data_IF_123006043839
#
_entry.id   IF_123006043839
#
_cell.length_a   1.000
_cell.length_b   1.000
_cell.length_c   1.000
_cell.angle_alpha   90.00
_cell.angle_beta   90.00
_cell.angle_gamma   90.00
#
_symmetry.space_group_name_H-M   'P 1'
#
loop_
_entity.id
_entity.type
_entity.pdbx_description
1 polymer ?
#
# COMPACT_ATOMS: atom_id res chain seq x y z
N UNK A 1 -8.99 -1.04 8.57
CA UNK A 1 -8.68 -0.07 8.31
C UNK A 1 -8.64 1.07 7.28
N UNK A 2 -7.69 0.74 6.41
CA UNK A 2 -7.92 1.68 5.18
C UNK A 2 -9.03 2.03 3.97
N UNK A 3 -10.25 1.06 4.09
CA UNK A 3 -11.31 1.34 4.05
C UNK A 3 -11.89 2.69 4.59
N UNK A 4 -11.62 2.19 5.98
CA UNK A 4 -12.33 3.04 7.34
C UNK A 4 -11.54 4.11 6.89
N UNK A 5 -10.47 4.41 6.88
CA UNK A 5 -9.88 5.82 6.78
C UNK A 5 -9.59 6.21 5.29
N UNK A 6 -10.47 5.93 4.37
CA UNK A 6 -10.89 6.17 2.98
C UNK A 6 -12.00 6.51 3.16
N UNK A 7 -12.97 6.26 4.06
CA UNK A 7 -14.42 6.91 4.34
C UNK A 7 -14.32 7.88 5.39
N UNK A 8 -13.09 8.55 6.48
CA UNK A 8 -12.90 9.34 6.86
C UNK A 8 -11.98 10.57 6.70
N UNK A 9 -11.43 9.59 5.66
CA UNK A 9 -10.59 10.81 4.55
C UNK A 9 -11.66 11.33 3.16
N UNK A 10 -12.93 11.43 3.54
CA UNK A 10 -13.75 11.92 2.87
C UNK A 10 -13.29 13.00 2.54
N UNK A 11 -12.93 13.15 0.93
CA UNK A 11 -12.80 14.12 -0.15
C UNK A 11 -13.18 15.57 0.85
N UNK A 12 -11.66 16.39 1.49
CA UNK A 12 -12.17 17.38 2.00
C UNK A 12 -12.10 18.65 0.58
N UNK A 13 -13.40 18.43 0.34
CA UNK A 13 -14.17 19.74 -0.52
C UNK A 13 -13.94 20.82 0.83
N UNK A 14 -12.57 21.61 0.59
CA UNK A 14 -12.61 23.05 1.14
C UNK A 14 -12.92 23.71 -0.18
N UNK A 15 -13.92 24.83 -0.12
CA UNK A 15 -14.32 25.34 -1.25
C UNK A 15 -13.16 26.37 -0.25
N UNK A 16 -12.55 27.01 -1.10
CA UNK A 16 -12.11 28.77 -1.16
C UNK A 16 -12.41 29.26 -0.06
N UNK A 17 -11.81 29.27 0.97
CA UNK A 17 -11.39 30.00 1.93
C UNK A 17 -10.19 30.97 2.04
N UNK A 18 -10.65 32.53 1.68
CA UNK A 18 -9.31 33.71 1.78
C UNK A 18 -8.43 33.59 2.91
N UNK A 19 -7.45 34.05 2.70
CA UNK A 19 -6.07 33.40 2.90
C UNK A 19 -5.77 34.80 4.36
N UNK A 20 -6.48 34.88 4.98
CA UNK A 20 -6.84 35.89 5.55
C UNK A 20 -6.76 35.86 7.38
N UNK A 21 -7.29 34.45 7.42
CA UNK A 21 -7.11 34.31 9.13
C UNK A 21 -7.17 33.00 9.14
N UNK A 22 -5.65 32.77 9.36
CA UNK A 22 -5.08 31.24 10.29
C UNK A 22 -4.72 32.25 11.34
N UNK A 23 -6.09 31.87 12.32
CA UNK A 23 -4.99 32.05 13.78
C UNK A 23 -5.09 30.26 14.08
N UNK A 24 -4.03 29.90 14.70
CA UNK A 24 -2.84 28.48 14.93
C UNK A 24 -4.12 27.85 15.60
N UNK A 25 -5.05 27.79 16.81
CA UNK A 25 -5.72 27.19 17.31
C UNK A 25 -6.90 26.69 16.27
N UNK A 26 -7.26 26.67 14.98
CA UNK A 26 -7.64 25.81 14.38
C UNK A 26 -7.06 25.01 13.88
N UNK A 27 -6.27 25.18 13.34
CA UNK A 27 -5.23 23.65 12.75
C UNK A 27 -4.91 23.14 14.11
N UNK A 28 -4.81 23.35 15.42
CA UNK A 28 -4.92 22.19 16.65
C UNK A 28 -5.97 21.37 16.94
N UNK A 29 -6.87 22.30 16.81
CA UNK A 29 -8.56 21.49 17.12
C UNK A 29 -8.90 20.21 16.08
N UNK A 30 -8.39 20.35 14.62
CA UNK A 30 -8.03 20.04 13.24
C UNK A 30 -7.75 18.76 13.68
N UNK A 31 -6.16 18.93 14.25
CA UNK A 31 -5.33 17.74 14.10
C UNK A 31 -6.06 16.89 15.35
N UNK A 32 -6.49 17.51 16.13
CA UNK A 32 -6.60 16.33 17.38
C UNK A 32 -7.98 15.55 16.51
N UNK A 33 -9.33 16.25 16.14
CA UNK A 33 -9.96 15.39 15.30
C UNK A 33 -9.93 14.45 14.49
N UNK A 34 -8.55 14.73 13.99
CA UNK A 34 -8.50 13.66 12.98
C UNK A 34 -7.61 12.29 13.65
N UNK A 35 -6.90 12.46 14.71
CA UNK A 35 -6.63 11.51 15.41
C UNK A 35 -7.12 10.86 16.05
N UNK A 36 -8.37 11.42 16.70
CA UNK A 36 -9.55 10.72 17.19
C UNK A 36 -10.61 9.84 16.22
N UNK A 37 -10.53 10.88 14.99
CA UNK A 37 -11.25 9.58 14.36
C UNK A 37 -10.20 8.10 13.23
N UNK A 38 -8.77 8.59 13.31
CA UNK A 38 -8.29 7.36 13.67
C UNK A 38 -8.04 6.32 14.28
N UNK A 39 -8.23 6.54 15.88
CA UNK A 39 -8.02 5.85 16.92
C UNK A 39 -9.67 5.28 16.44
N UNK A 40 -11.05 6.14 16.95
CA UNK A 40 -12.12 5.36 16.63
C UNK A 40 -12.17 4.28 15.64
N UNK A 41 -11.28 4.29 14.50
CA UNK A 41 -11.62 3.40 13.32
C UNK A 41 -10.39 2.36 13.26
N UNK A 42 -9.35 3.00 14.13
CA UNK A 42 -8.81 1.62 14.58
C UNK A 42 -9.42 0.55 15.80
N UNK A 43 -10.08 1.46 16.72
CA UNK A 43 -10.76 0.75 17.63
C UNK A 43 -12.05 -0.20 17.02
N UNK A 44 -12.36 0.84 16.32
CA UNK A 44 -13.87 -0.73 15.44
C UNK A 44 -13.11 -1.88 14.99
N UNK A 45 -11.93 -2.22 14.15
CA UNK A 45 -11.17 -2.59 13.73
C UNK A 45 -11.10 -3.27 13.98
N UNK A 46 -10.14 -3.36 15.39
CA UNK A 46 -9.63 -4.29 16.38
C UNK A 46 -10.97 -4.98 17.68
N UNK A 47 -12.22 -4.16 17.40
CA UNK A 47 -13.36 -4.94 17.79
C UNK A 47 -14.33 -6.06 16.79
N UNK A 48 -13.59 -6.37 15.87
CA UNK A 48 -14.41 -7.27 14.74
C UNK A 48 -14.11 -8.04 14.82
N UNK A 49 -15.41 -9.27 15.17
CA UNK A 49 -14.88 -10.78 15.63
C UNK A 49 -13.80 -11.46 15.03
N UNK A 50 -14.13 -11.22 13.86
CA UNK A 50 -13.34 -11.52 12.65
C UNK A 50 -11.85 -11.83 12.90
N UNK A 51 -11.47 -10.50 12.99
CA UNK A 51 -9.92 -9.74 13.29
C UNK A 51 -10.17 -10.80 14.33
N UNK A 52 -10.27 -10.82 15.49
CA UNK A 52 -9.81 -10.94 16.72
C UNK A 52 -9.81 -12.46 17.30
N UNK A 53 -10.86 -13.28 16.67
CA UNK A 53 -10.79 -14.85 16.59
C UNK A 53 -9.40 -15.32 15.26
N UNK A 54 -9.61 -14.53 14.91
CA UNK A 54 -8.13 -15.26 13.04
C UNK A 54 -6.97 -15.11 13.66
N UNK A 55 -6.84 -13.46 14.16
CA UNK A 55 -5.75 -13.09 15.16
C UNK A 55 -4.85 -14.16 15.75
N UNK A 56 -6.06 -14.22 16.80
CA UNK A 56 -5.76 -15.25 18.46
C UNK A 56 -5.19 -16.37 17.69
N UNK A 57 -5.55 -17.19 16.19
CA UNK A 57 -4.95 -17.93 15.80
C UNK A 57 -3.90 -18.09 14.24
N UNK A 58 -2.95 -19.41 14.89
CA UNK A 58 -1.85 -19.13 14.16
C UNK A 58 -2.58 -19.20 13.12
N UNK A 59 -2.08 -18.50 11.65
CA UNK A 59 -3.11 -19.28 10.52
C UNK A 59 -2.53 -18.04 9.93
N UNK A 60 -2.21 -18.32 8.26
CA UNK A 60 -1.75 -17.39 7.36
C UNK A 60 -2.59 -16.04 7.02
N UNK A 61 -3.81 -16.56 7.17
CA UNK A 61 -4.83 -14.98 7.18
C UNK A 61 -4.58 -13.87 7.40
N UNK A 62 -3.85 -14.32 9.01
CA UNK A 62 -3.32 -12.66 9.70
C UNK A 62 -2.39 -12.27 8.92
N UNK A 63 -1.36 -12.69 8.41
CA UNK A 63 0.41 -12.96 8.39
C UNK A 63 -0.89 -11.84 6.26
N UNK A 64 -1.49 -12.47 5.80
CA UNK A 64 -2.01 -12.12 4.81
C UNK A 64 -2.51 -10.67 4.86
N UNK A 65 -3.61 -10.84 5.52
CA UNK A 65 -4.09 -9.59 6.50
C UNK A 65 -3.58 -8.50 6.80
N UNK A 66 -2.10 -8.44 7.22
CA UNK A 66 -1.19 -7.80 7.63
C UNK A 66 -0.58 -7.47 6.17
N UNK A 67 -0.29 -8.06 5.46
CA UNK A 67 0.62 -7.44 4.03
C UNK A 67 -0.29 -6.61 2.95
N UNK A 68 -1.49 -7.36 2.95
CA UNK A 68 -2.58 -6.51 2.09
C UNK A 68 -3.20 -5.14 2.96
N UNK A 69 -2.78 -4.60 4.44
CA UNK A 69 -2.83 -3.47 4.80
C UNK A 69 -1.44 -2.39 4.92
N UNK A 70 -0.87 -3.57 4.26
CA UNK A 70 1.04 -2.48 4.40
C UNK A 70 0.63 -2.21 2.53
N UNK A 71 0.36 -3.07 1.96
CA UNK A 71 0.00 -2.17 0.72
C UNK A 71 -0.68 -1.54 0.13
N UNK A 72 -2.18 -1.43 0.80
CA UNK A 72 -3.06 -0.77 0.58
C UNK A 72 -2.71 1.14 1.82
N UNK A 73 -1.64 1.06 2.23
CA UNK A 73 -0.66 1.88 3.11
C UNK A 73 -0.16 2.69 2.10
N UNK A 74 1.00 1.74 1.01
CA UNK A 74 1.47 2.30 -0.24
C UNK A 74 0.89 2.82 -0.51
N UNK A 75 -0.30 2.22 -0.99
CA UNK A 75 -0.65 2.98 -2.19
C UNK A 75 -1.33 4.43 -2.26
N UNK A 76 -1.93 4.74 -0.42
CA UNK A 76 -2.46 5.76 0.20
C UNK A 76 -0.97 6.70 0.23
N UNK A 77 -0.09 6.20 0.37
CA UNK A 77 1.29 7.29 0.82
C UNK A 77 1.56 7.47 -0.74
N UNK A 78 1.32 6.91 -1.93
CA UNK A 78 1.49 7.43 -3.15
C UNK A 78 0.67 8.14 -3.71
N UNK A 79 -0.77 8.12 -3.38
CA UNK A 79 -1.95 9.26 -3.46
C UNK A 79 -1.11 10.38 -3.33
N UNK A 80 -0.97 10.37 -1.51
CA UNK A 80 -1.21 11.37 -0.91
C UNK A 80 0.54 12.15 -1.11
N UNK A 81 1.19 11.71 -1.48
CA UNK A 81 2.83 12.32 -2.40
C UNK A 81 2.46 13.04 -3.83
N UNK A 82 1.31 12.48 -4.61
CA UNK A 82 1.03 13.36 -5.97
C UNK A 82 0.23 14.28 -6.09
N UNK A 83 -0.52 14.70 -4.07
CA UNK A 83 -1.60 15.52 -4.32
C UNK A 83 -0.19 16.63 -4.23
N UNK A 84 0.67 16.33 -2.94
CA UNK A 84 1.27 17.33 -2.45
C UNK A 84 2.34 17.95 -3.81
N UNK A 85 2.99 17.01 -4.50
CA UNK A 85 3.73 17.97 -5.47
C UNK A 85 2.33 18.65 -6.35
N UNK A 86 1.65 18.38 -7.05
CA UNK A 86 0.60 19.41 -7.64
C UNK A 86 0.72 20.51 -6.84
N UNK A 87 0.30 20.65 -5.91
CA UNK A 87 -0.25 21.51 -4.85
C UNK A 87 1.04 22.88 -4.79
N UNK A 88 2.42 22.03 -4.63
CA UNK A 88 3.61 22.59 -4.26
C UNK A 88 4.56 23.27 -5.64
N UNK A 89 3.83 24.69 -5.98
CA UNK A 89 4.70 25.32 -6.90
C UNK A 89 6.38 26.09 -6.41
N UNK A 90 6.59 25.52 -5.39
CA UNK A 90 7.74 26.83 -4.47
C UNK A 90 8.33 25.40 -3.68
N UNK A 91 9.69 24.75 -4.53
CA UNK A 91 10.83 24.33 -3.58
C UNK A 91 11.32 23.59 -4.22
N UNK A 92 12.36 24.02 -5.05
CA UNK A 92 13.54 23.20 -5.60
C UNK A 92 14.42 22.51 -5.12
N UNK A 93 14.11 23.07 -3.72
CA UNK A 93 15.93 22.46 -2.93
C UNK A 93 15.65 20.97 -2.14
N UNK A 94 14.60 20.65 -2.49
CA UNK A 94 14.15 19.40 -1.56
C UNK A 94 13.27 18.23 -2.77
N UNK A 95 13.71 18.51 -4.12
CA UNK A 95 13.45 17.90 -4.78
C UNK A 95 13.93 16.30 -5.00
N UNK A 96 15.10 16.00 -5.06
CA UNK A 96 16.09 14.64 -4.85
C UNK A 96 15.64 13.55 -3.91
N UNK A 97 15.74 14.01 -2.84
CA UNK A 97 15.12 13.02 -1.56
C UNK A 97 13.36 12.98 -1.57
N UNK A 98 12.79 13.63 -2.33
CA UNK A 98 11.35 13.45 -2.58
C UNK A 98 10.91 12.43 -3.83
N UNK A 99 12.07 12.50 -4.99
CA UNK A 99 12.16 11.54 -5.74
C UNK A 99 12.12 9.91 -4.96
N UNK A 100 13.44 9.59 -4.57
CA UNK A 100 13.74 8.65 -4.00
C UNK A 100 12.86 8.37 -3.04
N UNK A 101 11.98 9.10 -2.01
CA UNK A 101 11.39 8.79 -1.45
C UNK A 101 10.38 8.09 -2.60
N UNK A 102 9.83 8.65 -3.09
CA UNK A 102 8.24 8.29 -4.03
C UNK A 102 8.73 6.99 -4.71
N UNK A 103 9.92 6.90 -5.16
CA UNK A 103 10.37 5.37 -5.76
C UNK A 103 10.50 4.04 -4.94
N UNK A 104 10.95 4.90 -3.65
CA UNK A 104 10.71 3.67 -2.41
C UNK A 104 9.55 2.63 -1.90
N UNK A 105 8.31 3.93 -2.10
CA UNK A 105 7.27 3.53 -2.03
C UNK A 105 6.75 2.55 -3.62
N UNK A 106 6.70 3.16 -4.41
CA UNK A 106 6.42 1.85 -5.38
C UNK A 106 7.46 0.42 -5.30
N UNK A 107 8.59 0.30 -4.74
CA UNK A 107 9.43 -0.66 -4.24
C UNK A 107 8.55 -1.48 -3.07
N UNK A 108 8.23 -1.10 -1.90
CA UNK A 108 7.41 -1.48 -0.82
C UNK A 108 6.28 -1.82 -1.68
N UNK A 109 5.55 -0.96 -2.32
CA UNK A 109 4.01 -1.66 -2.58
C UNK A 109 4.23 -2.84 -3.58
N UNK A 110 5.41 -3.33 -4.58
CA UNK A 110 5.39 -4.50 -5.06
C UNK A 110 5.83 -5.82 -4.04
N UNK A 111 6.88 -5.32 -3.26
CA UNK A 111 7.31 -6.05 -2.27
C UNK A 111 6.30 -6.60 -1.06
N UNK A 112 5.00 -5.69 -0.98
CA UNK A 112 3.84 -6.11 -0.09
C UNK A 112 3.27 -7.16 -0.57
N UNK A 113 3.03 -6.85 -2.09
CA UNK A 113 1.94 -7.69 -3.25
C UNK A 113 3.04 -9.07 -2.91
N UNK A 114 4.55 -9.10 -3.18
CA UNK A 114 4.75 -10.36 -3.19
C UNK A 114 5.12 -11.03 -2.23
N UNK A 115 5.02 -10.78 -0.87
CA UNK A 115 5.00 -11.12 0.42
C UNK A 115 3.46 -11.67 0.32
N UNK A 116 2.54 -11.06 0.10
CA UNK A 116 1.25 -11.81 -0.11
C UNK A 116 1.07 -12.77 -1.25
N UNK A 117 1.63 -12.61 -1.87
CA UNK A 117 1.53 -14.13 -3.12
C UNK A 117 2.25 -14.63 -2.18
N UNK A 118 3.35 -15.12 -2.02
CA UNK A 118 4.06 -16.55 -1.12
C UNK A 118 2.90 -16.66 0.13
N UNK A 119 2.39 -15.70 0.95
CA UNK A 119 1.19 -16.64 1.96
C UNK A 119 0.18 -17.03 1.24
N UNK A 120 -0.01 -16.47 0.50
CA UNK A 120 -1.45 -17.53 -0.15
C UNK A 120 -2.02 -17.22 -1.53
N UNK A 121 -1.91 -18.18 -2.29
CA UNK A 121 -2.35 -17.89 -4.16
C UNK A 121 -3.58 -16.83 -4.31
N UNK A 122 -4.57 -17.04 -3.32
CA UNK A 122 -5.65 -16.07 -3.50
C UNK A 122 -5.31 -14.47 -3.77
N UNK A 123 -4.25 -14.33 -3.37
CA UNK A 123 -3.12 -12.77 -3.23
C UNK A 123 -2.88 -12.78 -4.79
N UNK A 124 -2.85 -13.45 -5.53
CA UNK A 124 -2.68 -13.25 -7.19
C UNK A 124 -3.89 -12.34 -7.81
N UNK A 125 -4.47 -11.78 -6.79
CA UNK A 125 -5.49 -10.51 -7.62
C UNK A 125 -4.96 -9.56 -7.24
N UNK A 126 -3.48 -9.14 -6.40
CA UNK A 126 -3.28 -8.26 -5.88
C UNK A 126 -2.58 -7.44 -7.27
N UNK A 127 -1.49 -8.05 -8.04
CA UNK A 127 -1.00 -7.29 -9.32
C UNK A 127 -2.06 -6.74 -10.26
N UNK A 128 -2.99 -7.13 -10.50
CA UNK A 128 -4.48 -6.71 -11.08
C UNK A 128 -4.39 -5.90 -10.46
N UNK A 129 -5.12 -5.33 -9.11
CA UNK A 129 -5.41 -4.30 -8.48
C UNK A 129 -4.13 -3.31 -8.33
N UNK A 130 -2.84 -3.64 -8.49
CA UNK A 130 -1.68 -2.63 -8.68
C UNK A 130 -2.29 -1.53 -10.08
N UNK A 131 -2.20 -2.32 -10.94
CA UNK A 131 -2.13 -2.08 -12.20
C UNK A 131 -3.51 -0.63 -12.56
N UNK A 132 -4.61 -1.71 -12.09
CA UNK A 132 -5.73 -0.35 -12.14
C UNK A 132 -5.60 0.72 -10.80
N UNK A 133 -5.52 0.51 -10.14
CA UNK A 133 -5.03 1.82 -8.74
C UNK A 133 -4.26 2.55 -9.30
N UNK A 134 -2.81 2.28 -9.90
CA UNK A 134 -2.07 3.18 -10.57
C UNK A 134 -2.69 3.62 -12.03
N UNK A 135 -3.59 2.85 -12.56
CA UNK A 135 -4.00 3.38 -13.79
C UNK A 135 -5.26 4.57 -13.12
N UNK A 136 -5.51 4.56 -12.30
CA UNK A 136 -7.11 5.60 -11.68
C UNK A 136 -6.03 6.85 -11.44
N UNK A 137 -4.77 6.66 -10.51
CA UNK A 137 -3.93 7.28 -10.30
C UNK A 137 -3.65 7.93 -11.36
N UNK A 138 -3.20 7.66 -12.32
CA UNK A 138 -2.34 8.63 -13.72
C UNK A 138 -3.30 9.35 -14.15
N UNK A 139 -4.41 8.56 -13.86
CA UNK A 139 -5.67 9.00 -14.94
C UNK A 139 -6.12 10.06 -13.99
N UNK A 140 -5.92 10.47 -13.00
CA UNK A 140 -6.68 11.24 -11.88
C UNK A 140 -5.33 12.51 -12.17
N UNK A 141 -4.43 12.28 -11.66
CA UNK A 141 -3.39 13.41 -12.05
C UNK A 141 -2.76 13.54 -13.28
N UNK A 142 -3.20 12.89 -14.33
CA UNK A 142 -2.95 13.37 -15.82
C UNK A 142 -1.30 13.17 -16.08
N UNK A 143 -1.01 11.98 -15.63
CA UNK A 143 0.44 11.33 -15.70
C UNK A 143 0.51 11.26 -17.10
N UNK A 144 1.82 11.07 -18.33
CA UNK A 144 1.98 10.64 -19.15
C UNK A 144 2.15 9.14 -19.03
N UNK A 145 1.51 8.48 -20.21
CA UNK A 145 1.85 6.54 -20.65
C UNK A 145 3.50 6.20 -20.09
N UNK A 146 4.25 6.87 -20.16
CA UNK A 146 5.67 6.08 -20.07
C UNK A 146 5.61 6.07 -18.32
N UNK A 147 5.26 7.47 -17.85
CA UNK A 147 5.45 7.47 -16.22
C UNK A 147 4.48 6.12 -15.63
N UNK A 148 3.16 5.88 -15.48
CA UNK A 148 2.47 4.85 -15.67
C UNK A 148 3.32 4.11 -15.94
N UNK A 149 4.04 3.30 -17.41
CA UNK A 149 4.56 2.21 -17.19
C UNK A 149 5.43 1.81 -16.42
N UNK A 150 6.38 3.43 -16.25
CA UNK A 150 7.54 2.36 -15.44
C UNK A 150 7.56 2.30 -13.84
N UNK A 151 6.46 2.98 -13.45
CA UNK A 151 5.50 2.10 -11.94
C UNK A 151 5.24 1.41 -11.85
N UNK A 152 4.68 0.73 -12.86
CA UNK A 152 4.46 -0.85 -13.36
C UNK A 152 5.01 -1.37 -13.07
N UNK A 153 6.34 -1.16 -14.12
CA UNK A 153 7.41 -1.77 -13.92
C UNK A 153 8.19 -2.10 -13.04
N UNK A 154 8.24 -0.82 -12.05
CA UNK A 154 9.13 -0.82 -10.57
C UNK A 154 8.71 -1.96 -9.64
N UNK A 155 7.13 -2.17 -10.06
CA UNK A 155 6.14 -2.39 -8.41
C UNK A 155 6.22 -3.64 -8.89
N UNK A 156 6.07 -4.22 -10.18
CA UNK A 156 6.26 -5.74 -10.96
C UNK A 156 7.53 -6.17 -10.81
N UNK A 157 8.86 -5.46 -10.69
CA UNK A 157 9.93 -5.80 -10.59
C UNK A 157 10.28 -6.29 -9.32
N UNK A 158 9.88 -5.82 -8.50
CA UNK A 158 9.96 -5.84 -6.91
C UNK A 158 8.70 -7.34 -6.61
N UNK A 159 7.82 -7.08 -7.15
CA UNK A 159 6.43 -8.21 -6.85
C UNK A 159 7.38 -9.55 -7.09
N UNK A 160 8.11 -9.87 -8.31
CA UNK A 160 8.32 -10.85 -9.42
C UNK A 160 10.04 -11.24 -8.45
N UNK A 161 10.81 -10.02 -7.88
CA UNK A 161 11.85 -10.38 -7.37
C UNK A 161 11.64 -11.22 -5.75
N UNK A 162 10.75 -10.92 -5.03
CA UNK A 162 9.86 -11.13 -3.91
C UNK A 162 9.39 -12.64 -3.91
N UNK A 163 8.77 -12.64 -5.03
CA UNK A 163 8.16 -14.26 -5.24
C UNK A 163 9.05 -15.48 -5.74
N UNK A 164 9.83 -15.15 -6.58
CA UNK A 164 11.10 -15.31 -7.11
C UNK A 164 11.86 -16.49 -6.26
N UNK A 165 12.18 -15.71 -5.53
CA UNK A 165 12.71 -16.52 -3.79
C UNK A 165 11.85 -18.06 -3.78
N UNK A 166 10.76 -17.65 -3.14
CA UNK A 166 10.06 -18.81 -2.98
C UNK A 166 9.82 -19.68 -3.84
N UNK A 167 9.43 -19.56 -5.42
CA UNK A 167 9.05 -20.37 -6.30
C UNK A 167 10.93 -21.19 -6.44
N UNK A 168 11.58 -20.41 -6.59
CA UNK A 168 12.89 -21.38 -6.52
C UNK A 168 13.38 -21.91 -5.55
N UNK A 169 12.44 -21.76 -4.29
CA UNK A 169 12.98 -23.03 -3.10
C UNK A 169 11.90 -24.28 -3.31
N UNK A 170 10.83 -23.91 -3.77
CA UNK A 170 9.78 -24.68 -4.45
C UNK A 170 10.15 -25.93 -5.50
N UNK A 171 11.18 -25.05 -6.19
CA UNK A 171 11.61 -26.10 -7.70
C UNK A 171 12.64 -26.62 -7.31
N UNK A 172 13.61 -26.43 -6.12
CA UNK A 172 14.64 -26.96 -5.57
C UNK A 172 14.25 -28.39 -4.43
N UNK A 173 13.36 -27.54 -3.86
CA UNK A 173 12.66 -29.36 -2.81
C UNK A 173 11.90 -30.13 -3.49
N UNK A 174 11.11 -29.73 -5.12
CA UNK A 174 10.11 -30.73 -5.85
C UNK A 174 11.42 -31.82 -6.37
N UNK A 175 12.72 -30.75 -7.13
CA UNK A 175 13.67 -31.67 -7.76
C UNK A 175 14.27 -32.83 -6.54
N UNK A 176 14.79 -32.34 -5.23
CA UNK A 176 14.66 -33.27 -4.72
C UNK A 176 14.18 -34.83 -3.97
N UNK A 177 13.09 -34.30 -4.24
CA UNK A 177 11.87 -35.24 -3.74
C UNK A 177 12.14 -36.48 -5.09
N UNK A 178 12.43 -35.65 -6.51
CA UNK A 178 12.18 -36.61 -7.60
C UNK A 178 13.40 -37.26 -7.68
N UNK A 179 14.80 -36.93 -7.02
CA UNK A 179 16.08 -37.38 -7.36
C UNK A 179 15.97 -39.00 -6.14
N UNK A 180 15.73 -38.34 -4.68
CA UNK A 180 15.83 -39.26 -3.49
C UNK A 180 14.32 -40.54 -3.85
N UNK A 181 13.48 -40.56 -4.75
CA UNK A 181 12.42 -41.39 -5.31
C UNK A 181 11.38 -41.07 -3.87
N UNK A 182 10.26 -41.62 -4.30
CA UNK A 182 9.11 -42.26 -3.77
C UNK A 182 9.12 -43.16 -2.46
N UNK A 183 10.31 -43.76 -2.27
CA UNK A 183 10.81 -44.86 -1.19
C UNK A 183 11.18 -44.65 0.05
N UNK A 184 9.91 -43.81 0.64
CA UNK A 184 10.23 -43.64 2.50
C UNK A 184 8.85 -43.59 2.92
N UNK A 185 7.88 -44.37 2.05
CA UNK A 185 6.68 -44.83 2.63
C UNK A 185 6.91 -46.45 2.52
#
# INVERSE_FOLDING_TARGET
VIVTYFIARGIPFYPFLPRTERTPYFSAQQAVNQIFLALSAAAVVAFVPRFTLTGSMLNYETMLAFFAALFLLCLLKIENLEFRMQNTTVQAKSQKNFFILHSLFFILLGLFAGLAITTKLSALILPLEIVVALGLIARHYGWPWTRWLRAVAITAAATFVTVSWWFGFVIYQFNTVAEDGLWTG
#
